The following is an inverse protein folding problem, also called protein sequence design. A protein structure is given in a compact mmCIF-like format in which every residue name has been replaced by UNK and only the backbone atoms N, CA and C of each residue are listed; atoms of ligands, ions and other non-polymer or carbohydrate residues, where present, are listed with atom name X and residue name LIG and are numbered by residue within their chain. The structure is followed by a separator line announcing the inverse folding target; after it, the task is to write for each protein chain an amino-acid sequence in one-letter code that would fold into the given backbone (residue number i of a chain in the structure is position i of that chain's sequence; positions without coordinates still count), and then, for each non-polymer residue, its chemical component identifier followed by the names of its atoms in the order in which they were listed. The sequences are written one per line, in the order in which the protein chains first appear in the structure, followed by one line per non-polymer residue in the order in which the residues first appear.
data_IF_826508115541
#
_entry.id   IF_826508115541
#
_cell.length_a   1.000
_cell.length_b   1.000
_cell.length_c   1.000
_cell.angle_alpha   90.00
_cell.angle_beta   90.00
_cell.angle_gamma   90.00
#
_symmetry.space_group_name_H-M   'P 1'
#
loop_
_entity.id
_entity.type
_entity.pdbx_description
1 polymer ?
#
# COMPACT_ATOMS: atom_id res chain seq x y z
N UNK A 1 2.39 -13.62 15.71
CA UNK A 1 3.35 -13.02 14.09
C UNK A 1 1.75 -12.13 13.61
N UNK A 2 2.97 -10.85 13.30
CA UNK A 2 2.68 -9.76 13.22
C UNK A 2 3.31 -8.88 12.02
N UNK A 3 1.89 -8.63 11.29
CA UNK A 3 2.42 -8.39 9.99
C UNK A 3 2.16 -6.53 10.08
N UNK A 4 2.74 -5.54 9.61
CA UNK A 4 2.64 -4.32 9.66
C UNK A 4 2.69 -3.51 8.63
N UNK A 5 1.27 -3.26 7.64
CA UNK A 5 1.55 -1.91 6.66
C UNK A 5 1.72 -0.63 7.04
N UNK A 6 2.22 -0.15 6.44
CA UNK A 6 2.76 0.83 6.68
C UNK A 6 2.36 2.14 5.44
N UNK A 7 1.59 3.65 5.42
CA UNK A 7 0.92 3.36 4.29
C UNK A 7 1.52 4.95 4.65
N UNK A 8 2.09 5.90 3.58
CA UNK A 8 2.21 7.23 3.58
C UNK A 8 1.11 7.77 2.56
N UNK A 9 0.50 8.68 2.84
CA UNK A 9 -0.02 9.81 2.12
C UNK A 9 0.54 10.92 2.01
N UNK A 10 1.12 10.93 0.71
CA UNK A 10 1.77 12.96 1.00
C UNK A 10 0.92 13.61 -0.18
N UNK A 11 0.08 14.41 -0.05
CA UNK A 11 -0.52 15.34 -0.68
C UNK A 11 0.38 16.79 -0.57
N UNK A 12 1.05 16.95 -1.95
CA UNK A 12 1.40 18.26 -2.68
C UNK A 12 0.67 19.05 -2.72
N UNK A 13 -0.10 20.03 -2.14
CA UNK A 13 -0.71 21.43 -2.29
C UNK A 13 -0.67 22.45 -3.86
N UNK A 14 0.90 22.63 -4.07
CA UNK A 14 1.09 22.84 -4.95
C UNK A 14 1.16 22.50 -6.43
N UNK A 15 1.01 21.26 -6.70
CA UNK A 15 0.75 20.11 -7.77
C UNK A 15 -0.23 19.75 -7.85
N UNK A 16 -1.22 19.99 -7.25
CA UNK A 16 -2.40 19.12 -6.75
C UNK A 16 -2.81 18.10 -6.67
N UNK A 17 -1.46 17.13 -6.42
CA UNK A 17 -1.35 15.97 -6.30
C UNK A 17 -0.91 15.24 -5.22
N UNK A 18 -1.29 13.76 -5.18
CA UNK A 18 -0.94 12.98 -4.11
C UNK A 18 0.41 11.77 -4.48
N UNK A 19 0.81 11.48 -3.80
CA UNK A 19 1.71 10.35 -3.79
C UNK A 19 1.53 9.25 -2.73
N UNK A 20 1.65 8.08 -2.53
CA UNK A 20 1.36 7.05 -1.91
C UNK A 20 2.81 6.19 -1.71
N UNK A 21 3.19 6.06 -0.63
CA UNK A 21 4.44 4.81 -0.19
C UNK A 21 3.98 4.02 0.30
N UNK A 22 4.68 3.15 -0.05
CA UNK A 22 4.09 1.50 1.03
C UNK A 22 4.97 0.80 1.22
N UNK A 23 4.57 0.26 2.89
CA UNK A 23 6.61 -0.26 3.42
C UNK A 23 5.57 -1.58 3.92
N UNK A 24 6.01 -2.92 4.43
CA UNK A 24 5.58 -3.84 4.76
C UNK A 24 7.03 -3.99 5.63
N UNK A 25 6.65 -3.66 7.03
CA UNK A 25 7.97 -4.30 7.94
C UNK A 25 6.94 -6.17 8.57
N UNK A 26 7.61 -7.31 8.67
CA UNK A 26 7.76 -8.49 9.03
C UNK A 26 8.03 -8.89 10.12
N UNK A 27 8.08 -9.43 11.16
CA UNK A 27 8.53 -9.88 11.98
C UNK A 27 9.19 -11.18 12.05
N UNK A 28 8.20 -11.98 11.00
CA UNK A 28 9.03 -13.49 11.20
C UNK A 28 8.20 -13.66 9.36
N UNK A 29 8.56 -15.21 8.96
CA UNK A 29 8.23 -15.63 8.08
C UNK A 29 6.37 -15.65 7.40
N UNK A 30 5.88 -14.58 7.26
CA UNK A 30 4.45 -14.17 6.61
C UNK A 30 3.86 -15.81 5.95
N UNK A 31 2.81 -15.71 5.83
CA UNK A 31 2.01 -16.94 5.67
C UNK A 31 1.26 -16.37 4.45
N UNK A 32 1.26 -17.19 3.17
CA UNK A 32 0.67 -16.70 2.09
C UNK A 32 -0.60 -16.21 2.07
N UNK A 33 -1.36 -16.62 2.83
CA UNK A 33 -3.03 -16.05 3.29
C UNK A 33 -2.74 -14.40 3.93
N UNK A 34 -1.35 -14.56 4.57
CA UNK A 34 -1.08 -12.52 5.18
C UNK A 34 -0.99 -12.38 3.95
N UNK A 35 0.02 -12.83 2.82
CA UNK A 35 0.40 -11.90 2.02
C UNK A 35 -0.70 -11.89 1.37
N UNK A 36 -1.63 -12.20 0.90
CA UNK A 36 -3.03 -12.41 0.18
C UNK A 36 -3.92 -10.87 0.50
N UNK A 37 -4.00 -11.21 2.39
CA UNK A 37 -4.61 -10.38 2.61
C UNK A 37 -3.91 -8.74 2.56
N UNK A 38 -2.62 -8.50 2.62
CA UNK A 38 -2.21 -7.56 2.34
C UNK A 38 -2.04 -6.99 1.23
N UNK A 39 -2.37 -7.81 -0.18
CA UNK A 39 -2.46 -7.25 -1.42
C UNK A 39 -3.98 -6.88 -1.77
N UNK A 40 -5.15 -7.27 -0.92
CA UNK A 40 -5.95 -7.23 -1.13
C UNK A 40 -6.36 -5.32 0.12
N UNK A 41 -5.95 -5.65 0.77
CA UNK A 41 -5.85 -3.86 1.53
C UNK A 41 -5.42 -3.24 0.91
N UNK A 42 -3.99 -3.05 0.26
CA UNK A 42 -3.35 -2.14 -0.36
C UNK A 42 -4.28 -2.30 -1.41
N UNK A 43 -5.07 -2.79 -2.75
CA UNK A 43 -5.55 -2.76 -3.33
C UNK A 43 -6.94 -1.80 -3.20
N UNK A 44 -7.58 -2.08 -1.99
CA UNK A 44 -8.83 -1.30 -1.80
C UNK A 44 -8.47 -0.04 -1.18
N UNK A 45 -7.33 0.23 -0.45
CA UNK A 45 -7.01 1.80 -0.10
C UNK A 45 -6.22 2.19 -1.59
N UNK A 46 -6.26 1.61 -2.48
CA UNK A 46 -6.09 2.62 -3.85
C UNK A 46 -7.33 2.82 -4.22
N UNK A 47 -8.21 2.06 -4.79
CA UNK A 47 -9.39 2.39 -4.94
C UNK A 47 -10.18 3.79 -4.63
N UNK A 48 -9.80 3.54 -2.91
CA UNK A 48 -10.78 4.68 -2.48
C UNK A 48 -10.00 5.82 -2.52
N UNK A 49 -8.58 5.78 -2.99
CA UNK A 49 -8.03 6.83 -3.27
C UNK A 49 -7.96 7.54 -4.61
N UNK A 50 -9.09 6.96 -5.31
CA UNK A 50 -9.09 6.72 -6.78
C UNK A 50 -7.49 6.80 -7.87
N UNK A 51 -6.84 5.94 -7.02
CA UNK A 51 -5.84 5.52 -7.80
C UNK A 51 -5.85 4.02 -8.92
N UNK A 52 -5.32 3.93 -9.87
CA UNK A 52 -5.53 3.03 -10.62
C UNK A 52 -5.01 1.87 -10.03
N UNK A 53 -5.28 0.36 -9.91
CA UNK A 53 -5.27 -0.45 -9.20
C UNK A 53 -4.21 -1.13 -9.80
N UNK A 54 -3.90 -1.22 -11.12
CA UNK A 54 -3.24 -1.90 -11.81
C UNK A 54 -1.36 -0.93 -11.86
N UNK A 55 -1.12 0.04 -11.51
CA UNK A 55 -0.29 0.58 -11.64
C UNK A 55 0.87 -0.07 -11.04
N UNK A 56 1.95 -0.70 -11.79
CA UNK A 56 3.50 -1.30 -11.14
C UNK A 56 3.98 0.03 -10.14
N UNK A 57 4.05 -0.77 -9.14
CA UNK A 57 4.80 0.49 -8.19
C UNK A 57 6.06 0.23 -8.68
N UNK A 58 6.82 0.96 -9.37
CA UNK A 58 8.10 0.91 -9.67
C UNK A 58 8.71 1.67 -8.65
N UNK A 59 9.54 1.33 -8.38
CA UNK A 59 10.84 1.81 -7.28
C UNK A 59 11.45 3.13 -7.91
#
# INVERSE_FOLDING_TARGET
MAMKLEVIITHDEASNKCSVEWSTDTTEHVTTQEEHTLSMVKKAVLLQLGYPTSSVIIH
#
